data_IF_311606190407
#
_entry.id   IF_311606190407
#
_cell.length_a   1.000
_cell.length_b   1.000
_cell.length_c   1.000
_cell.angle_alpha   90.00
_cell.angle_beta   90.00
_cell.angle_gamma   90.00
#
_symmetry.space_group_name_H-M   'P 1'
#
loop_
_entity.id
_entity.type
_entity.pdbx_description
1 polymer ?
#
# COMPACT_ATOMS: atom_id res chain seq x y z
N UNK A 1 -6.01 -8.14 4.96
CA UNK A 1 -7.66 -8.91 4.71
C UNK A 1 -8.35 -8.85 6.07
N UNK A 2 -7.28 -9.42 6.95
CA UNK A 2 -7.26 -9.65 8.43
C UNK A 2 -8.24 -8.16 9.43
N UNK A 3 -7.85 -6.66 8.65
CA UNK A 3 -8.36 -5.50 9.56
C UNK A 3 -9.54 -4.94 8.59
N UNK A 4 -9.70 -5.45 7.28
CA UNK A 4 -10.90 -5.22 6.58
C UNK A 4 -12.32 -6.51 6.92
N UNK A 5 -11.87 -7.61 7.58
CA UNK A 5 -12.34 -8.50 8.25
C UNK A 5 -13.43 -7.81 9.59
N UNK A 6 -12.05 -7.44 10.43
CA UNK A 6 -11.98 -6.98 11.82
C UNK A 6 -13.17 -5.64 11.62
N UNK A 7 -13.15 -4.68 10.91
CA UNK A 7 -13.72 -3.67 10.81
C UNK A 7 -15.20 -3.71 10.00
N UNK A 8 -15.39 -4.68 8.77
CA UNK A 8 -16.24 -5.33 8.61
C UNK A 8 -17.73 -6.02 9.62
N UNK A 9 -16.99 -7.03 10.01
CA UNK A 9 -17.96 -7.71 11.28
C UNK A 9 -17.77 -6.96 12.73
N UNK A 10 -16.82 -5.92 13.21
CA UNK A 10 -17.89 -4.87 13.85
C UNK A 10 -18.42 -3.98 13.78
N UNK A 11 -18.88 -3.68 12.14
CA UNK A 11 -20.03 -2.90 12.31
C UNK A 11 -21.29 -3.49 11.93
N UNK A 12 -20.91 -4.97 12.22
CA UNK A 12 -22.06 -5.82 11.75
C UNK A 12 -22.89 -6.70 13.23
N UNK A 13 -21.80 -6.05 14.04
CA UNK A 13 -22.39 -6.79 15.91
C UNK A 13 -22.62 -7.64 15.68
N UNK A 14 -23.74 -8.13 15.85
CA UNK A 14 -23.77 -9.81 16.38
C UNK A 14 -23.99 -10.68 15.20
N UNK A 15 -24.14 -10.46 13.90
CA UNK A 15 -24.57 -11.00 12.77
C UNK A 15 -23.09 -11.35 11.81
N UNK A 16 -21.91 -12.39 12.63
CA UNK A 16 -20.43 -11.79 11.71
C UNK A 16 -20.95 -12.30 11.00
N UNK A 17 -19.65 -12.31 10.11
CA UNK A 17 -18.83 -13.19 8.35
C UNK A 17 -17.59 -14.30 9.38
N UNK A 18 -17.64 -15.46 8.87
CA UNK A 18 -16.48 -15.51 8.75
C UNK A 18 -15.65 -15.42 7.55
N UNK A 19 -13.91 -15.67 8.57
CA UNK A 19 -13.04 -14.98 7.71
C UNK A 19 -12.90 -15.75 6.11
N UNK A 20 -13.11 -17.04 5.67
CA UNK A 20 -13.17 -17.59 4.37
C UNK A 20 -14.49 -17.44 3.43
N UNK A 21 -15.28 -16.91 4.42
CA UNK A 21 -16.95 -16.15 3.54
C UNK A 21 -16.32 -14.52 3.35
N UNK A 22 -16.12 -13.83 3.85
CA UNK A 22 -14.97 -12.40 3.11
C UNK A 22 -14.09 -12.26 2.19
N UNK A 23 -13.09 -13.16 2.42
CA UNK A 23 -12.47 -13.64 1.00
C UNK A 23 -13.32 -14.38 0.04
N UNK A 24 -13.85 -15.28 0.04
CA UNK A 24 -14.57 -15.40 -1.16
C UNK A 24 -15.67 -14.44 -2.10
N UNK A 25 -16.02 -13.39 -0.84
CA UNK A 25 -16.52 -12.32 -1.59
C UNK A 25 -15.77 -11.42 -1.86
N UNK A 26 -14.62 -11.10 -1.61
CA UNK A 26 -13.82 -10.11 -1.94
C UNK A 26 -13.75 -11.04 -3.35
N UNK A 27 -13.09 -11.84 -3.91
CA UNK A 27 -13.02 -12.79 -5.32
C UNK A 27 -14.05 -12.43 -6.47
N UNK A 28 -15.17 -12.03 -5.46
CA UNK A 28 -16.35 -11.59 -6.72
C UNK A 28 -16.25 -10.32 -6.95
N UNK A 29 -15.40 -9.50 -6.45
CA UNK A 29 -15.67 -7.93 -7.09
C UNK A 29 -15.28 -7.61 -8.26
N UNK A 30 -14.41 -8.12 -8.82
CA UNK A 30 -14.08 -7.91 -10.14
C UNK A 30 -15.17 -8.11 -11.28
N UNK A 31 -15.89 -9.37 -10.87
CA UNK A 31 -17.05 -9.81 -11.75
C UNK A 31 -18.47 -8.65 -11.29
N UNK A 32 -18.26 -8.34 -10.21
CA UNK A 32 -19.47 -7.55 -9.89
C UNK A 32 -19.10 -5.97 -10.43
N UNK A 33 -17.80 -5.86 -10.99
CA UNK A 33 -17.55 -4.15 -11.14
C UNK A 33 -17.24 -3.32 -10.37
N UNK A 34 -16.78 -3.69 -9.41
CA UNK A 34 -17.02 -2.87 -7.96
C UNK A 34 -15.49 -2.21 -7.92
N UNK A 35 -15.09 -1.37 -7.94
CA UNK A 35 -13.53 -0.49 -8.03
C UNK A 35 -13.08 -1.26 -6.87
N UNK A 36 -13.01 -1.79 -6.44
CA UNK A 36 -11.43 -2.73 -5.03
C UNK A 36 -11.40 -3.84 -5.62
N UNK A 37 -10.15 -4.06 -5.29
CA UNK A 37 -9.31 -5.71 -5.68
C UNK A 37 -8.96 -6.29 -4.38
N UNK A 38 -8.81 -7.58 -4.36
CA UNK A 38 -8.08 -8.51 -3.62
C UNK A 38 -6.56 -8.70 -4.17
N UNK A 39 -5.77 -8.14 -3.61
CA UNK A 39 -4.62 -8.06 -3.95
C UNK A 39 -3.61 -9.08 -3.31
N UNK A 40 -2.48 -10.15 -3.44
CA UNK A 40 -1.90 -10.77 -3.19
C UNK A 40 -0.40 -9.89 -3.02
N UNK A 41 -0.14 -9.99 -1.66
CA UNK A 41 1.75 -9.51 -1.75
C UNK A 41 2.64 -10.66 -2.05
N UNK A 42 3.75 -10.85 -2.10
CA UNK A 42 4.61 -11.46 -2.37
C UNK A 42 5.03 -12.21 -1.27
N UNK A 43 4.81 -11.92 0.09
CA UNK A 43 4.92 -12.70 1.52
C UNK A 43 3.71 -13.65 1.17
N UNK A 44 2.76 -13.81 0.41
CA UNK A 44 1.24 -14.07 0.81
C UNK A 44 -0.06 -13.33 1.50
N UNK A 45 0.56 -12.18 2.08
CA UNK A 45 -0.62 -11.25 2.59
C UNK A 45 -1.53 -10.98 1.59
N UNK A 46 -2.71 -10.61 2.23
CA UNK A 46 -4.06 -9.99 1.03
C UNK A 46 -4.46 -9.15 1.71
N UNK A 47 -4.73 -8.32 0.82
CA UNK A 47 -5.13 -6.85 0.91
C UNK A 47 -6.19 -6.15 -0.11
N UNK A 48 -6.97 -5.53 0.68
CA UNK A 48 -8.11 -4.83 0.00
C UNK A 48 -7.41 -3.79 -0.63
N UNK A 49 -7.44 -3.04 -1.69
CA UNK A 49 -6.91 -2.10 -2.91
C UNK A 49 -8.02 -1.43 -3.17
N UNK A 50 -7.53 -0.26 -3.55
CA UNK A 50 -8.58 0.02 -4.88
C UNK A 50 -8.50 -0.23 -5.97
N UNK A 51 -9.16 -0.06 -7.38
CA UNK A 51 -8.70 -0.40 -8.25
C UNK A 51 -7.76 0.19 -9.09
N UNK A 52 -7.71 1.91 -8.62
CA UNK A 52 -6.63 2.58 -8.75
C UNK A 52 -5.29 2.56 -8.30
N UNK A 53 -5.19 1.49 -7.68
CA UNK A 53 -3.71 0.64 -6.91
C UNK A 53 -2.97 0.88 -8.25
N UNK A 54 -1.77 2.23 -7.61
CA UNK A 54 -0.59 2.28 -8.16
C UNK A 54 0.53 1.82 -8.00
N UNK A 55 1.07 0.73 -7.91
CA UNK A 55 2.68 0.47 -7.82
C UNK A 55 3.57 1.28 -7.50
N UNK A 56 3.91 2.33 -9.11
CA UNK A 56 5.43 3.14 -9.66
C UNK A 56 4.21 4.68 -8.92
N UNK A 57 3.41 4.84 -8.38
CA UNK A 57 2.63 6.16 -7.59
C UNK A 57 3.25 5.72 -5.66
N UNK A 58 3.44 4.78 -5.63
CA UNK A 58 3.92 4.03 -4.14
C UNK A 58 5.31 4.08 -4.00
N UNK A 59 5.95 3.73 -5.11
CA UNK A 59 7.69 3.42 -5.14
C UNK A 59 7.98 5.08 -5.28
N UNK A 60 7.17 5.69 -6.45
CA UNK A 60 7.34 7.36 -6.45
C UNK A 60 7.65 7.94 -4.85
N UNK A 61 6.74 7.80 -3.94
CA UNK A 61 6.67 8.41 -2.89
C UNK A 61 7.82 7.80 -1.63
N UNK A 62 8.16 6.96 -2.03
CA UNK A 62 9.14 5.86 -1.79
C UNK A 62 10.65 6.55 -1.62
N UNK A 63 10.85 6.49 -3.10
CA UNK A 63 12.11 7.27 -3.34
C UNK A 63 11.75 8.83 -3.04
N UNK A 64 11.07 9.45 -2.96
CA UNK A 64 11.39 10.92 -2.57
C UNK A 64 11.30 10.95 -1.53
N UNK A 65 10.94 10.37 -0.30
CA UNK A 65 11.20 10.15 0.88
C UNK A 65 12.49 9.41 1.61
N UNK A 66 12.89 8.67 0.29
CA UNK A 66 14.49 8.44 0.51
C UNK A 66 15.39 9.41 0.03
N UNK A 67 14.80 10.59 -0.87
CA UNK A 67 15.63 11.36 -1.21
C UNK A 67 16.16 12.78 -0.38
N UNK A 68 14.81 13.12 0.53
CA UNK A 68 14.65 14.07 1.26
C UNK A 68 13.88 13.43 2.47
N UNK A 69 13.81 14.23 3.49
CA UNK A 69 13.43 13.98 4.99
C UNK A 69 12.35 14.94 4.78
N UNK A 70 11.93 15.16 4.15
CA UNK A 70 10.51 15.79 4.16
C UNK A 70 9.45 15.24 3.68
N UNK A 71 8.71 14.73 4.47
CA UNK A 71 7.25 14.02 4.84
C UNK A 71 6.38 14.44 4.19
N UNK A 72 6.32 15.91 4.23
CA UNK A 72 5.09 16.38 3.25
C UNK A 72 5.25 16.40 1.96
N UNK A 73 6.17 16.91 1.17
CA UNK A 73 6.76 16.57 -0.13
C UNK A 73 6.90 14.90 -0.51
N UNK A 74 6.78 13.94 0.19
CA UNK A 74 6.85 12.87 -0.29
C UNK A 74 5.85 12.02 -0.45
N UNK A 75 4.39 12.57 0.20
CA UNK A 75 2.93 12.17 -0.03
C UNK A 75 2.81 12.54 -1.05
N UNK A 76 2.89 13.97 -1.94
CA UNK A 76 2.87 14.22 -3.00
C UNK A 76 2.98 13.40 -4.33
N UNK A 77 1.68 13.03 -4.85
CA UNK A 77 1.40 12.64 -5.65
C UNK A 77 2.12 12.57 -7.13
N UNK A 78 3.20 12.24 -7.35
CA UNK A 78 4.06 12.57 -8.58
C UNK A 78 4.73 11.33 -9.49
N UNK A 79 4.75 11.08 -11.11
CA UNK A 79 5.25 10.33 -11.80
C UNK A 79 6.69 9.72 -11.19
N UNK A 80 6.64 8.56 -11.86
CA UNK A 80 8.09 7.36 -10.90
C UNK A 80 9.37 8.35 -11.69
N UNK A 81 8.98 8.61 -13.02
CA UNK A 81 10.44 9.32 -13.42
C UNK A 81 10.84 10.45 -12.75
N UNK A 82 9.47 10.95 -12.30
CA UNK A 82 10.14 12.32 -12.01
C UNK A 82 10.80 12.24 -10.26
N UNK A 83 10.09 11.21 -9.51
CA UNK A 83 10.86 10.73 -8.51
C UNK A 83 12.47 10.31 -8.50
N UNK A 84 12.53 9.20 -9.55
CA UNK A 84 14.14 8.99 -10.03
C UNK A 84 15.15 10.33 -10.34
N UNK A 85 14.46 11.35 -10.90
CA UNK A 85 15.17 12.41 -11.12
C UNK A 85 15.83 13.11 -10.05
N UNK A 86 14.60 13.41 -9.00
CA UNK A 86 14.68 13.95 -7.74
C UNK A 86 15.91 13.32 -6.87
N UNK A 87 15.55 11.95 -6.53
CA UNK A 87 16.40 10.97 -6.48
C UNK A 87 18.05 10.98 -6.58
N UNK A 88 17.91 11.35 -7.78
CA UNK A 88 19.70 10.73 -8.71
C UNK A 88 20.01 12.55 -8.37
N UNK A 89 19.75 13.78 -8.06
CA UNK A 89 20.08 14.94 -7.89
C UNK A 89 20.15 15.22 -6.00
N UNK A 90 19.82 14.17 -5.14
CA UNK A 90 19.83 14.12 -3.77
C UNK A 90 21.53 13.28 -3.78
N UNK A 91 22.40 13.71 -2.98
CA UNK A 91 23.17 13.80 -2.78
C UNK A 91 24.07 12.44 -2.20
N UNK A 92 22.60 11.76 -2.20
CA UNK A 92 22.43 10.49 -1.22
C UNK A 92 21.23 9.76 -1.33
N UNK A 93 21.04 8.52 -1.19
CA UNK A 93 19.56 7.91 -0.80
C UNK A 93 19.53 7.00 0.88
N UNK A 94 18.56 8.29 1.85
CA UNK A 94 18.67 7.49 3.13
C UNK A 94 18.34 6.16 2.97
N UNK A 95 18.16 5.32 4.09
CA UNK A 95 17.38 4.60 4.49
C UNK A 95 16.35 4.98 5.52
N UNK A 96 14.79 4.32 4.80
CA UNK A 96 13.89 4.60 5.34
C UNK A 96 13.05 3.15 6.31
N UNK A 97 12.66 3.92 7.21
CA UNK A 97 12.42 3.15 8.21
C UNK A 97 9.94 2.80 7.94
N UNK A 98 9.90 1.84 8.37
CA UNK A 98 8.58 0.72 8.00
C UNK A 98 7.49 2.12 8.93
N UNK A 99 7.87 2.94 9.64
CA UNK A 99 6.93 3.58 10.53
C UNK A 99 7.14 5.11 9.42
N UNK A 100 7.81 5.26 9.18
CA UNK A 100 7.85 6.60 7.51
C UNK A 100 7.12 6.07 6.80
N UNK A 101 7.40 5.46 5.92
CA UNK A 101 6.91 4.71 5.10
C UNK A 101 5.51 4.03 5.09
N UNK A 102 4.69 4.19 6.23
CA UNK A 102 3.68 4.17 6.85
C UNK A 102 2.69 5.21 6.73
N UNK A 103 3.85 6.27 7.38
CA UNK A 103 3.12 8.01 7.41
C UNK A 103 3.15 8.61 6.35
N UNK A 104 3.99 8.20 5.18
CA UNK A 104 4.11 8.92 4.10
C UNK A 104 2.90 8.20 3.28
N UNK A 105 2.57 6.88 2.67
CA UNK A 105 1.97 6.41 2.23
C UNK A 105 0.30 6.27 2.67
N UNK A 106 0.06 6.93 3.91
CA UNK A 106 -1.03 6.60 4.63
C UNK A 106 -1.66 5.31 4.78
N UNK A 107 -0.37 4.28 4.97
CA UNK A 107 -1.67 3.04 5.22
C UNK A 107 -0.94 2.26 6.78
N UNK A 108 -1.04 1.00 6.98
CA UNK A 108 -1.01 0.36 8.20
C UNK A 108 0.41 0.01 8.07
N UNK A 109 1.04 -0.55 9.09
CA UNK A 109 2.62 -0.71 9.31
C UNK A 109 2.98 -1.91 8.47
N UNK A 110 1.76 -2.76 8.60
CA UNK A 110 2.03 -4.00 7.92
C UNK A 110 1.50 -3.76 6.20
N UNK A 111 1.14 -3.21 6.09
CA UNK A 111 1.07 -2.65 4.53
C UNK A 111 2.32 -1.93 3.79
N UNK A 112 2.86 -0.99 4.91
CA UNK A 112 3.95 -0.57 4.84
C UNK A 112 5.16 -1.33 4.10
N UNK A 113 5.05 -2.41 5.21
CA UNK A 113 6.25 -3.13 4.80
C UNK A 113 5.81 -4.10 3.61
N UNK A 114 4.82 -4.80 3.47
CA UNK A 114 4.73 -5.32 2.40
C UNK A 114 4.92 -4.30 0.89
N UNK A 115 4.73 -2.99 1.23
CA UNK A 115 5.28 -1.53 -0.06
C UNK A 115 6.67 -1.63 -0.37
N UNK A 116 7.54 -1.62 1.36
CA UNK A 116 8.67 -1.58 0.99
C UNK A 116 9.37 -3.17 0.56
N UNK A 117 9.02 -4.36 1.08
CA UNK A 117 9.05 -5.71 0.26
C UNK A 117 9.52 -5.28 -1.36
N UNK A 118 7.79 -5.25 -1.81
CA UNK A 118 7.48 -4.84 -3.42
C UNK A 118 8.90 -4.00 -4.48
N UNK A 119 9.06 -2.51 -3.39
CA UNK A 119 10.00 -1.83 -3.99
C UNK A 119 11.00 -2.28 -4.16
N UNK A 120 11.84 -3.05 -2.88
CA UNK A 120 12.93 -4.15 -2.67
C UNK A 120 12.92 -5.08 -3.94
N UNK A 121 11.91 -5.73 -4.16
CA UNK A 121 12.04 -6.73 -5.22
C UNK A 121 11.85 -6.45 -6.81
N UNK A 122 11.89 -4.76 -6.59
CA UNK A 122 11.99 -4.37 -8.31
C UNK A 122 13.35 -3.69 -8.54
N UNK A 123 13.91 -3.37 -7.34
CA UNK A 123 15.61 -2.81 -7.62
C UNK A 123 15.19 -1.17 -7.41
#
# INVERSE_FOLDING_TARGET
LVDAWCIYNRARGTALVSPEDVRKACELWPKLGIPIVLRTFSSGSLAVVSGDFDDDVVDAKLLVLMASDDVESARSTRPLEEAIRLARRAGGLRSVGVTEAARVLGTSLELAREHLLCAESRG
#
